data_IF_012627951250
#
_entry.id   IF_012627951250
#
_cell.length_a   1.000
_cell.length_b   1.000
_cell.length_c   1.000
_cell.angle_alpha   90.00
_cell.angle_beta   90.00
_cell.angle_gamma   90.00
#
_symmetry.space_group_name_H-M   'P 1'
#
loop_
_entity.id
_entity.type
_entity.pdbx_description
1 polymer ?
#
# COMPACT_ATOMS: atom_id res chain seq x y z
N UNK A 1 -15.25 35.29 7.07
CA UNK A 1 -13.56 34.82 6.97
C UNK A 1 -14.25 33.01 6.75
N UNK A 2 -13.82 32.56 5.42
CA UNK A 2 -13.87 31.16 5.75
C UNK A 2 -13.51 30.36 6.63
N UNK A 3 -14.00 29.37 7.48
CA UNK A 3 -13.86 28.61 8.38
C UNK A 3 -12.27 27.67 7.89
N UNK A 4 -11.19 27.88 8.89
CA UNK A 4 -10.20 26.42 8.18
C UNK A 4 -10.94 25.26 8.96
N UNK A 5 -11.22 24.79 7.91
CA UNK A 5 -11.79 23.28 8.61
C UNK A 5 -10.63 22.43 9.10
N UNK A 6 -10.45 21.91 10.43
CA UNK A 6 -9.46 21.07 11.04
C UNK A 6 -8.19 20.29 10.00
N UNK A 7 -9.12 19.62 8.98
CA UNK A 7 -8.31 18.63 8.07
C UNK A 7 -7.54 19.54 6.76
N UNK A 8 -7.95 20.81 6.63
CA UNK A 8 -7.22 21.97 6.01
C UNK A 8 -6.00 22.31 6.30
N UNK A 9 -6.52 22.40 7.89
CA UNK A 9 -4.90 23.07 8.47
C UNK A 9 -3.97 21.89 8.84
N UNK A 10 -4.40 20.65 8.56
CA UNK A 10 -3.68 19.23 8.94
C UNK A 10 -2.76 18.95 7.69
N UNK A 11 -3.55 19.65 6.66
CA UNK A 11 -2.97 19.69 5.16
C UNK A 11 -1.80 20.45 5.24
N UNK A 12 -2.05 21.89 5.61
CA UNK A 12 -1.08 22.93 5.76
C UNK A 12 -0.34 22.71 6.63
N UNK A 13 -0.27 22.46 7.86
CA UNK A 13 0.94 22.52 8.57
C UNK A 13 1.89 20.89 8.36
N UNK A 14 1.72 19.67 7.30
CA UNK A 14 2.05 18.84 6.89
C UNK A 14 3.01 19.46 5.77
N UNK A 15 2.45 20.13 4.88
CA UNK A 15 3.55 21.11 4.00
C UNK A 15 4.05 21.46 4.51
N UNK A 16 4.17 22.53 5.60
CA UNK A 16 5.04 23.63 6.37
C UNK A 16 6.11 22.82 7.05
N UNK A 17 5.76 21.31 7.81
CA UNK A 17 6.89 20.69 8.11
C UNK A 17 7.63 19.87 7.50
N UNK A 18 7.12 20.14 6.01
CA UNK A 18 8.12 19.30 5.40
C UNK A 18 9.04 20.16 4.44
N UNK A 19 8.63 22.07 5.02
CA UNK A 19 9.94 22.95 4.30
C UNK A 19 10.51 23.84 5.35
N UNK A 20 10.33 23.24 6.41
CA UNK A 20 11.04 23.60 7.88
C UNK A 20 12.38 24.08 7.44
N UNK A 21 13.48 24.88 7.48
CA UNK A 21 14.51 24.93 7.57
C UNK A 21 14.69 24.22 9.03
N UNK A 22 14.68 23.15 9.55
CA UNK A 22 15.30 22.24 10.81
C UNK A 22 16.65 21.64 10.14
N UNK A 23 17.64 22.02 11.15
CA UNK A 23 19.56 21.48 11.19
C UNK A 23 18.62 20.07 11.12
N UNK A 24 18.29 19.45 11.24
CA UNK A 24 17.79 18.06 10.79
C UNK A 24 16.85 17.39 10.10
N UNK A 25 16.27 18.43 8.76
CA UNK A 25 15.06 18.17 8.04
C UNK A 25 15.61 17.40 6.78
N UNK A 26 15.37 16.13 7.16
CA UNK A 26 16.33 15.56 6.59
C UNK A 26 15.71 15.06 4.51
N UNK A 27 15.06 16.15 4.11
CA UNK A 27 14.77 16.46 2.82
C UNK A 27 15.52 17.79 2.64
N UNK A 28 16.69 17.34 2.00
CA UNK A 28 17.20 18.67 1.25
C UNK A 28 16.66 18.81 -0.18
N UNK A 29 15.66 20.46 0.06
CA UNK A 29 15.04 20.86 -1.06
C UNK A 29 15.96 21.68 -1.94
N UNK A 30 17.59 21.58 -2.00
CA UNK A 30 18.43 21.48 -3.21
C UNK A 30 19.47 20.49 -3.68
N UNK A 31 18.69 19.16 -2.84
CA UNK A 31 19.60 18.08 -3.41
C UNK A 31 18.45 17.43 -4.16
N UNK A 32 18.28 16.91 -5.32
CA UNK A 32 17.81 15.69 -6.09
C UNK A 32 17.15 14.45 -5.19
N UNK A 33 16.06 13.89 -5.25
CA UNK A 33 15.62 12.95 -4.32
C UNK A 33 16.78 11.92 -5.19
N UNK A 34 17.15 10.55 -4.17
CA UNK A 34 18.00 9.57 -4.54
C UNK A 34 17.14 8.86 -5.72
N UNK A 35 17.44 8.07 -6.57
CA UNK A 35 16.87 7.24 -7.80
C UNK A 35 16.31 5.70 -6.98
N UNK A 36 15.38 5.93 -7.38
CA UNK A 36 14.62 4.41 -6.96
C UNK A 36 14.83 3.66 -7.36
N UNK A 37 15.10 2.63 -7.33
CA UNK A 37 15.39 0.87 -7.75
C UNK A 37 13.82 0.47 -8.32
N UNK A 38 13.44 0.60 -8.98
CA UNK A 38 12.35 0.35 -9.72
C UNK A 38 12.04 -1.45 -10.00
N UNK A 39 13.27 -1.57 -10.13
CA UNK A 39 13.19 -3.19 -10.61
C UNK A 39 13.09 -3.88 -9.44
N UNK A 40 13.15 -3.66 -8.19
CA UNK A 40 13.08 -4.53 -6.74
C UNK A 40 11.31 -4.69 -6.31
N UNK A 41 10.69 -3.72 -6.79
CA UNK A 41 9.01 -4.09 -6.21
C UNK A 41 8.73 -4.94 -7.35
N UNK A 42 8.40 -4.74 -8.44
CA UNK A 42 7.69 -6.25 -9.00
C UNK A 42 7.99 -7.33 -8.37
N UNK A 43 9.84 -7.79 -7.89
CA UNK A 43 10.12 -8.90 -7.94
C UNK A 43 9.90 -9.16 -6.70
N UNK A 44 9.54 -8.46 -5.89
CA UNK A 44 9.32 -8.29 -4.01
C UNK A 44 7.68 -8.83 -4.72
N UNK A 45 6.98 -8.02 -5.25
CA UNK A 45 5.52 -8.30 -4.99
C UNK A 45 5.18 -9.77 -5.38
N UNK A 46 5.70 -10.13 -6.71
CA UNK A 46 5.91 -11.69 -7.25
C UNK A 46 6.41 -12.74 -6.33
N UNK A 47 7.13 -12.67 -5.44
CA UNK A 47 7.43 -13.71 -4.54
C UNK A 47 6.40 -13.39 -3.78
N UNK A 48 5.99 -12.80 -3.18
CA UNK A 48 5.06 -12.47 -1.80
C UNK A 48 4.10 -13.23 -2.76
N UNK A 49 3.77 -12.40 -3.69
CA UNK A 49 2.30 -13.34 -4.62
C UNK A 49 2.41 -14.67 -4.48
N UNK A 50 3.40 -15.28 -4.97
CA UNK A 50 3.44 -16.79 -5.14
C UNK A 50 3.16 -17.35 -4.23
N UNK A 51 2.95 -17.02 -2.91
CA UNK A 51 2.59 -17.64 -1.69
C UNK A 51 1.17 -17.07 -1.11
N UNK A 52 1.33 -15.87 -1.21
CA UNK A 52 -0.09 -15.32 -0.76
C UNK A 52 -1.16 -15.86 -1.01
N UNK A 53 -0.79 -15.79 -2.81
CA UNK A 53 -2.44 -16.07 -3.50
C UNK A 53 -2.48 -17.45 -4.09
N UNK A 54 -2.08 -18.24 -3.91
CA UNK A 54 -2.25 -19.80 -3.87
C UNK A 54 -2.95 -19.94 -2.55
N UNK A 55 -2.32 -19.81 -1.32
CA UNK A 55 -2.97 -19.95 0.07
C UNK A 55 -4.59 -19.43 0.27
N UNK A 56 -4.93 -17.79 -0.49
CA UNK A 56 -6.02 -16.99 -0.74
C UNK A 56 -6.95 -18.04 -1.25
N UNK A 57 -6.45 -18.58 -2.23
CA UNK A 57 -7.16 -19.36 -2.88
C UNK A 57 -7.45 -20.55 -2.18
N UNK A 58 -6.72 -21.05 -1.72
CA UNK A 58 -7.16 -22.26 -1.04
C UNK A 58 -8.49 -21.64 0.01
N UNK A 59 -7.96 -21.36 0.99
CA UNK A 59 -8.53 -20.44 2.25
C UNK A 59 -9.79 -19.92 1.75
N UNK A 60 -9.62 -19.69 0.75
CA UNK A 60 -11.23 -19.21 0.41
C UNK A 60 -12.29 -19.67 -0.76
N UNK A 61 -11.42 -20.41 -1.56
CA UNK A 61 -11.91 -21.29 -2.22
C UNK A 61 -12.57 -22.41 -1.97
N UNK A 62 -11.99 -22.90 -0.90
CA UNK A 62 -12.41 -24.20 -0.48
C UNK A 62 -14.12 -24.35 -0.10
N UNK A 63 -14.64 -23.50 0.24
CA UNK A 63 -15.69 -23.83 -0.04
C UNK A 63 -17.21 -23.56 -1.17
N UNK A 64 -16.41 -23.42 -1.86
CA UNK A 64 -17.14 -22.89 -3.48
C UNK A 64 -16.45 -24.46 -4.19
N UNK A 65 -15.05 -25.09 -3.63
CA UNK A 65 -15.13 -26.16 -4.24
C UNK A 65 -15.57 -27.01 -3.49
N UNK A 66 -16.07 -27.63 -2.67
CA UNK A 66 -16.76 -28.46 -1.84
C UNK A 66 -18.40 -28.23 -2.60
N UNK A 67 -18.97 -26.89 -2.43
CA UNK A 67 -20.04 -26.90 -3.12
C UNK A 67 -20.36 -27.36 -4.53
N UNK A 68 -19.18 -27.30 -5.49
CA UNK A 68 -18.91 -27.59 -6.48
C UNK A 68 -19.09 -29.32 -6.52
N UNK A 69 -18.30 -29.72 -5.90
CA UNK A 69 -18.35 -31.65 -5.76
C UNK A 69 -19.33 -32.05 -5.68
N UNK A 70 -20.16 -30.99 -4.57
CA UNK A 70 -21.56 -31.84 -3.53
C UNK A 70 -22.28 -32.15 -4.66
N UNK A 71 -22.47 -30.85 -5.20
CA UNK A 71 -23.54 -30.43 -6.30
C UNK A 71 -23.10 -31.97 -7.76
N UNK A 72 -21.87 -32.39 -7.80
CA UNK A 72 -21.22 -33.04 -8.75
C UNK A 72 -22.17 -34.03 -8.15
N UNK A 73 -21.70 -34.93 -6.84
CA UNK A 73 -21.77 -36.08 -6.29
C UNK A 73 -23.92 -35.96 -6.16
N UNK A 74 -24.21 -35.56 -6.34
CA UNK A 74 -26.04 -35.34 -5.93
C UNK A 74 -26.67 -35.22 -4.44
N UNK A 75 -25.42 -34.69 -3.69
CA UNK A 75 -25.93 -34.23 -2.70
C UNK A 75 -26.18 -33.04 -2.42
#
# INVERSE_FOLDING_TARGET
MPSATPARSIFRTAARYLTEPHPYGRNPTTVPSHSVPWNIYPKRLARTGAFVIPMAVVTLGWPLAGAAFFNKIGV
#
